data_IF_599192592134
#
_entry.id   IF_599192592134
#
_cell.length_a   1.000
_cell.length_b   1.000
_cell.length_c   1.000
_cell.angle_alpha   90.00
_cell.angle_beta   90.00
_cell.angle_gamma   90.00
#
_symmetry.space_group_name_H-M   'P 1'
#
loop_
_entity.id
_entity.type
_entity.pdbx_description
1 polymer ?
#
# COMPACT_ATOMS: atom_id res chain seq x y z
N UNK A 1 -6.73 20.14 2.33
CA UNK A 1 -5.81 19.86 1.31
C UNK A 1 -4.91 18.65 1.96
N UNK A 2 -4.87 17.85 1.14
CA UNK A 2 -4.24 16.58 2.07
C UNK A 2 -2.78 16.25 1.49
N UNK A 3 -1.74 16.71 2.40
CA UNK A 3 -0.13 16.41 1.87
C UNK A 3 0.55 15.27 2.42
N UNK A 4 1.76 14.76 2.19
CA UNK A 4 2.14 14.10 2.58
C UNK A 4 2.38 13.13 3.63
N UNK A 5 2.59 14.15 4.56
CA UNK A 5 2.63 13.76 6.24
C UNK A 5 1.17 13.25 6.89
N UNK A 6 -0.16 14.19 6.09
CA UNK A 6 -0.91 13.83 6.35
C UNK A 6 -1.31 12.06 5.87
N UNK A 7 -0.83 11.89 4.73
CA UNK A 7 -1.39 10.29 4.30
C UNK A 7 -0.56 9.34 5.26
N UNK A 8 0.74 9.88 5.61
CA UNK A 8 1.76 9.35 6.58
C UNK A 8 1.19 8.87 7.70
N UNK A 9 0.54 9.75 8.52
CA UNK A 9 -0.30 9.76 9.59
C UNK A 9 -1.49 9.03 9.28
N UNK A 10 -2.47 9.04 8.19
CA UNK A 10 -3.35 8.44 7.74
C UNK A 10 -2.99 6.88 7.49
N UNK A 11 -1.65 6.51 7.17
CA UNK A 11 -1.27 5.00 6.81
C UNK A 11 -1.47 4.32 8.17
N UNK A 12 -0.61 5.31 8.93
CA UNK A 12 -0.16 4.86 10.60
C UNK A 12 -2.18 4.63 11.41
N UNK A 13 -2.78 5.17 11.54
CA UNK A 13 -4.28 5.34 12.01
C UNK A 13 -5.05 4.29 11.65
N UNK A 14 -5.22 4.08 9.86
CA UNK A 14 -5.56 2.69 9.78
C UNK A 14 -5.24 1.56 9.40
N UNK A 15 -3.61 0.97 10.01
CA UNK A 15 -3.65 0.14 10.24
C UNK A 15 -3.75 0.17 12.28
N UNK A 16 -3.49 1.05 13.19
CA UNK A 16 -4.14 0.41 14.21
C UNK A 16 -5.67 0.43 14.23
N UNK A 17 -6.70 0.83 13.37
CA UNK A 17 -7.75 0.80 12.94
C UNK A 17 -8.58 -0.25 13.04
N UNK A 18 -7.55 -0.89 11.74
CA UNK A 18 -7.65 -2.26 11.47
C UNK A 18 -7.59 -3.11 11.90
N UNK A 19 -6.37 -3.07 13.16
CA UNK A 19 -6.30 -4.03 14.18
C UNK A 19 -7.13 -4.21 15.51
N UNK A 20 -8.04 -3.00 15.76
CA UNK A 20 -9.32 -2.80 16.38
C UNK A 20 -10.27 -3.52 15.89
N UNK A 21 -10.67 -3.82 14.59
CA UNK A 21 -11.83 -4.04 14.12
C UNK A 21 -11.26 -6.01 13.57
N UNK A 22 -10.15 -6.05 13.86
CA UNK A 22 -9.55 -7.55 13.31
C UNK A 22 -10.26 -8.06 15.21
N UNK A 23 -9.94 -7.38 16.63
CA UNK A 23 -10.26 -7.65 17.55
C UNK A 23 -11.88 -7.69 17.82
N UNK A 24 -12.69 -6.81 17.60
CA UNK A 24 -14.15 -6.55 17.27
C UNK A 24 -14.73 -7.42 16.55
N UNK A 25 -14.08 -8.36 15.62
CA UNK A 25 -14.60 -9.37 14.84
C UNK A 25 -15.49 -8.57 13.62
N UNK A 26 -15.07 -7.52 13.00
CA UNK A 26 -15.40 -6.85 12.16
C UNK A 26 -14.61 -6.89 10.80
N UNK A 27 -15.05 -8.00 10.31
CA UNK A 27 -13.86 -8.38 9.11
C UNK A 27 -13.71 -7.66 7.95
N UNK A 28 -14.51 -7.54 7.42
CA UNK A 28 -15.04 -7.18 5.86
C UNK A 28 -14.21 -5.20 6.07
N UNK A 29 -14.58 -4.33 7.50
CA UNK A 29 -14.08 -3.14 7.14
C UNK A 29 -12.74 -3.11 7.83
N UNK A 30 -11.86 -4.35 8.45
CA UNK A 30 -10.76 -4.53 9.18
C UNK A 30 -10.12 -4.72 7.71
N UNK A 31 -10.54 -5.54 6.51
CA UNK A 31 -9.76 -5.57 5.01
C UNK A 31 -9.95 -4.19 4.52
N UNK A 32 -11.02 -3.94 4.26
CA UNK A 32 -11.01 -2.13 3.95
C UNK A 32 -10.35 -1.81 4.20
N UNK A 33 -10.53 -1.15 5.50
CA UNK A 33 -9.29 -0.19 6.19
C UNK A 33 -8.00 -0.89 6.45
N UNK A 34 -7.36 -1.86 6.21
CA UNK A 34 -5.76 -2.17 6.28
C UNK A 34 -5.57 -1.81 4.71
N UNK A 35 -5.89 -2.41 3.53
CA UNK A 35 -5.63 -1.99 2.43
C UNK A 35 -5.94 -0.22 1.99
N UNK A 36 -6.54 0.30 2.53
CA UNK A 36 -6.36 1.79 2.46
C UNK A 36 -5.68 2.60 3.14
N UNK A 37 -5.17 1.66 4.04
CA UNK A 37 -3.44 1.99 4.43
C UNK A 37 -2.40 2.11 3.84
N UNK A 38 -2.26 1.05 2.84
CA UNK A 38 -1.57 1.06 1.19
C UNK A 38 -1.39 2.22 0.34
N UNK A 39 -2.47 2.00 0.38
CA UNK A 39 -3.34 3.33 -0.46
C UNK A 39 -2.72 4.79 -0.56
N UNK A 40 -2.89 5.18 1.26
CA UNK A 40 -2.43 5.90 1.58
C UNK A 40 -0.63 6.51 1.45
N UNK A 41 -0.71 4.88 2.08
CA UNK A 41 1.64 4.89 2.14
C UNK A 41 2.29 5.54 0.35
N UNK A 42 1.54 4.14 -0.40
CA UNK A 42 1.68 4.23 -1.72
C UNK A 42 1.81 6.40 -2.44
N UNK A 43 0.60 6.64 -1.72
CA UNK A 43 0.44 7.91 -2.51
C UNK A 43 1.66 9.17 -1.67
N UNK A 44 1.66 8.52 -0.52
CA UNK A 44 2.96 9.51 0.22
C UNK A 44 4.09 9.56 -0.66
N UNK A 45 4.67 8.16 -1.57
CA UNK A 45 5.43 8.13 -2.00
C UNK A 45 5.80 8.54 -3.14
N UNK A 46 4.80 8.55 -3.77
CA UNK A 46 4.00 9.33 -4.81
C UNK A 46 4.72 10.96 -4.79
N UNK A 47 3.80 11.21 -3.98
CA UNK A 47 4.40 12.56 -3.29
C UNK A 47 5.71 13.26 -3.36
N UNK A 48 6.45 12.34 -2.25
CA UNK A 48 7.48 12.29 -2.23
C UNK A 48 8.69 12.21 -3.58
N UNK A 49 7.91 10.81 -4.24
CA UNK A 49 8.73 11.39 -5.65
C UNK A 49 8.54 12.62 -6.94
N UNK A 50 7.34 13.00 -6.63
CA UNK A 50 6.99 14.06 -7.33
C UNK A 50 7.58 15.58 -6.91
N UNK A 51 8.00 15.66 -5.78
CA UNK A 51 9.22 16.75 -4.97
C UNK A 51 10.71 16.68 -5.13
N UNK A 52 10.66 15.17 -5.15
CA UNK A 52 11.97 14.96 -5.39
C UNK A 52 12.79 14.85 -6.90
N UNK A 53 11.51 14.54 -8.06
CA UNK A 53 12.05 14.91 -9.45
C UNK A 53 11.33 16.51 -10.35
N UNK A 54 10.76 16.79 -9.63
CA UNK A 54 9.96 17.60 -10.30
C UNK A 54 9.20 17.64 -11.27
N UNK A 55 8.77 16.08 -11.27
CA UNK A 55 8.42 15.19 -12.65
C UNK A 55 6.95 16.79 -13.02
N UNK A 56 6.08 17.45 -12.11
CA UNK A 56 4.95 18.14 -12.12
C UNK A 56 5.26 19.37 -13.13
N UNK A 57 6.37 19.24 -13.49
CA UNK A 57 6.80 20.62 -14.72
C UNK A 57 7.55 19.75 -15.66
N UNK A 58 7.37 18.59 -16.13
CA UNK A 58 7.80 18.25 -17.07
C UNK A 58 6.54 17.98 -18.01
N UNK A 59 6.45 18.75 -19.11
CA UNK A 59 4.97 18.73 -19.56
C UNK A 59 4.80 17.80 -20.95
N UNK A 60 5.78 16.48 -20.88
CA UNK A 60 5.35 15.38 -21.83
C UNK A 60 5.16 14.14 -21.07
N UNK A 61 5.54 14.39 -19.66
CA UNK A 61 5.35 13.22 -18.77
C UNK A 61 4.04 13.53 -17.44
N UNK A 62 3.90 14.79 -17.19
CA UNK A 62 3.03 15.13 -15.70
C UNK A 62 1.60 14.63 -16.50
N UNK A 63 1.04 13.60 -16.05
CA UNK A 63 0.02 13.16 -15.11
C UNK A 63 -0.90 13.26 -13.86
N UNK A 64 -1.14 14.60 -13.56
CA UNK A 64 -1.73 14.37 -12.35
C UNK A 64 -3.00 13.72 -12.33
N UNK A 65 -4.21 13.43 -13.23
CA UNK A 65 -5.17 12.58 -13.50
C UNK A 65 -4.75 11.11 -13.20
N UNK A 66 -3.83 10.88 -13.11
CA UNK A 66 -3.54 9.61 -13.01
C UNK A 66 -3.13 9.49 -11.51
N UNK A 67 -2.68 10.63 -10.96
CA UNK A 67 -2.44 10.60 -9.37
C UNK A 67 -3.57 10.28 -8.51
N UNK A 68 -5.08 10.41 -9.09
CA UNK A 68 -6.12 10.65 -8.44
C UNK A 68 -6.89 8.84 -8.23
N UNK A 69 -5.85 8.03 -9.24
CA UNK A 69 -6.29 6.67 -9.04
C UNK A 69 -6.22 5.50 -7.50
N UNK A 70 -7.26 4.68 -7.63
CA UNK A 70 -7.31 3.66 -5.97
C UNK A 70 -6.52 2.17 -6.50
N UNK A 71 -5.99 2.58 -7.01
CA UNK A 71 -5.29 0.81 -7.89
C UNK A 71 -4.02 0.81 -7.19
N UNK A 72 -3.42 -0.27 -6.86
CA UNK A 72 -1.87 -0.25 -5.63
C UNK A 72 -0.98 -0.63 -6.53
N UNK A 73 -1.09 -1.11 -7.56
CA UNK A 73 -0.40 -1.36 -9.05
C UNK A 73 -0.17 -0.15 -9.81
N UNK A 74 -1.01 0.48 -10.27
CA UNK A 74 -0.95 1.80 -10.84
C UNK A 74 -0.31 3.01 -10.00
N UNK A 75 -0.23 2.82 -8.36
CA UNK A 75 0.57 3.91 -7.82
C UNK A 75 1.84 3.50 -7.47
N UNK A 76 2.27 2.16 -7.44
CA UNK A 76 3.44 1.51 -7.40
C UNK A 76 4.16 2.00 -9.16
N UNK A 77 3.73 2.26 -10.00
CA UNK A 77 4.05 2.51 -11.32
C UNK A 77 4.05 4.39 -11.25
N UNK A 78 3.41 4.91 -10.90
CA UNK A 78 3.05 6.54 -11.41
C UNK A 78 4.63 6.95 -10.26
N UNK A 79 4.75 6.47 -8.38
CA UNK A 79 5.86 6.67 -7.74
C UNK A 79 7.09 5.99 -8.04
N UNK A 80 7.17 5.71 -9.46
CA UNK A 80 8.38 5.04 -9.77
C UNK A 80 8.86 3.87 -9.22
N UNK A 81 8.19 2.82 -8.58
CA UNK A 81 8.73 2.44 -7.22
C UNK A 81 8.87 0.52 -8.47
N UNK A 82 8.43 0.54 -9.25
CA UNK A 82 8.49 -0.82 -10.40
C UNK A 82 9.63 -1.79 -10.14
N UNK A 83 10.52 -0.89 -10.79
CA UNK A 83 12.08 -1.21 -10.43
C UNK A 83 12.46 -2.09 -8.94
N UNK A 84 12.16 -1.14 -8.07
CA UNK A 84 12.68 -1.26 -6.32
C UNK A 84 11.57 -2.38 -6.34
N UNK A 85 10.24 -2.56 -6.35
CA UNK A 85 9.53 -3.89 -6.40
C UNK A 85 9.95 -4.95 -6.69
N UNK A 86 9.92 -4.90 -8.15
CA UNK A 86 10.81 -6.00 -8.60
C UNK A 86 11.94 -7.10 -8.03
N UNK A 87 12.87 -6.01 -7.99
CA UNK A 87 14.14 -6.13 -7.37
C UNK A 87 13.62 -6.74 -5.70
N UNK A 88 12.85 -6.56 -5.02
CA UNK A 88 12.23 -6.86 -3.80
C UNK A 88 11.61 -8.41 -3.62
N UNK A 89 11.14 -8.54 -4.93
CA UNK A 89 10.70 -9.98 -4.74
C UNK A 89 11.26 -10.37 -5.56
N UNK A 90 12.63 -10.42 -6.55
CA UNK A 90 13.53 -11.20 -6.64
C UNK A 90 14.33 -11.69 -5.77
N UNK A 91 14.99 -10.96 -4.48
CA UNK A 91 15.33 -10.84 -3.56
C UNK A 91 14.66 -12.29 -2.36
N UNK A 92 13.46 -11.58 -2.49
CA UNK A 92 12.76 -12.61 -1.22
C UNK A 92 12.55 -13.69 -2.19
N UNK A 93 12.58 -14.08 -3.22
CA UNK A 93 12.05 -15.63 -3.41
C UNK A 93 13.38 -16.20 -3.51
N UNK A 94 14.76 -15.13 -3.63
CA UNK A 94 16.28 -16.18 -3.47
C UNK A 94 16.16 -16.36 -2.06
N UNK A 95 16.31 -15.56 -1.13
CA UNK A 95 16.28 -15.94 0.50
C UNK A 95 15.31 -16.29 0.95
N UNK A 96 13.82 -16.79 0.21
CA UNK A 96 12.96 -17.44 0.93
C UNK A 96 12.60 -16.86 2.18
N UNK A 97 12.66 -15.19 1.88
CA UNK A 97 11.44 -14.67 3.45
C UNK A 97 10.08 -14.80 2.90
N UNK A 98 9.10 -14.26 3.42
CA UNK A 98 7.64 -13.60 3.21
C UNK A 98 7.02 -12.72 1.98
N UNK A 99 8.10 -12.33 1.60
CA UNK A 99 7.43 -11.29 1.13
C UNK A 99 6.85 -11.01 -0.44
N UNK A 100 7.35 -11.94 -1.28
CA UNK A 100 6.69 -12.88 -2.12
C UNK A 100 4.75 -12.83 -1.91
N UNK A 101 4.86 -13.69 -0.99
CA UNK A 101 3.12 -14.03 -0.36
C UNK A 101 2.59 -13.00 0.19
N UNK A 102 3.72 -11.99 0.94
CA UNK A 102 2.53 -10.81 1.30
C UNK A 102 2.12 -9.93 0.00
N UNK A 103 3.25 -9.68 -0.94
CA UNK A 103 2.87 -8.83 -1.77
C UNK A 103 1.37 -9.28 -2.70
N UNK A 104 1.44 -10.45 -2.78
CA UNK A 104 0.74 -11.31 -3.37
C UNK A 104 -0.68 -11.31 -3.24
N UNK A 105 -0.48 -11.42 -1.74
CA UNK A 105 -2.13 -10.81 -0.84
C UNK A 105 -2.31 -9.36 -0.79
N UNK A 106 -1.50 -8.77 -1.06
CA UNK A 106 -2.07 -6.82 -0.79
C UNK A 106 -2.24 -6.83 -1.96
N UNK A 107 -1.30 -7.20 -3.20
CA UNK A 107 -1.77 -6.98 -4.47
C UNK A 107 -3.26 -6.81 -5.03
N UNK A 108 -3.87 -8.11 -4.48
CA UNK A 108 -5.37 -8.30 -4.82
C UNK A 108 -6.35 -7.04 -3.83
N UNK A 109 -5.87 -6.14 -3.13
CA UNK A 109 -6.83 -5.55 -2.40
C UNK A 109 -7.47 -4.13 -3.91
N UNK A 110 -8.80 -4.21 -3.70
CA UNK A 110 -8.90 -2.91 -4.66
C UNK A 110 -10.08 -2.03 -3.54
N UNK A 111 -10.20 -0.88 -4.10
CA UNK A 111 -11.50 0.06 -3.45
C UNK A 111 -12.75 -0.58 -3.60
N UNK A 112 -13.00 -0.95 -4.37
CA UNK A 112 -14.33 -1.86 -4.38
C UNK A 112 -14.43 -3.16 -3.98
N UNK A 113 -13.68 -3.63 -2.89
CA UNK A 113 -13.73 -4.57 -2.16
C UNK A 113 -14.08 -4.38 -0.79
N UNK A 114 -14.68 -3.10 -0.87
CA UNK A 114 -15.63 -2.62 -0.37
C UNK A 114 -17.28 -3.19 0.01
N UNK A 115 -17.63 -3.80 -1.90
CA UNK A 115 -19.07 -5.01 -1.85
C UNK A 115 -18.67 -6.03 -1.83
N UNK A 116 -17.53 -6.56 -1.42
CA UNK A 116 -17.47 -7.95 -1.83
C UNK A 116 -17.32 -8.59 0.10
N UNK A 117 -18.29 -9.31 0.49
CA UNK A 117 -17.97 -10.28 1.47
C UNK A 117 -16.11 -10.53 1.86
N UNK A 118 -15.89 -10.81 3.08
CA UNK A 118 -14.77 -10.76 3.44
C UNK A 118 -15.04 -11.78 5.00
N UNK A 119 -14.28 -12.67 4.92
CA UNK A 119 -14.39 -13.78 6.27
C UNK A 119 -13.22 -13.27 7.04
N UNK A 120 -13.13 -14.02 8.23
CA UNK A 120 -12.23 -13.46 9.47
C UNK A 120 -10.93 -13.92 8.76
N UNK A 121 -10.37 -14.58 7.82
CA UNK A 121 -9.34 -15.30 7.42
C UNK A 121 -8.86 -14.48 6.38
N UNK A 122 -9.88 -13.77 5.68
CA UNK A 122 -9.19 -12.75 4.55
C UNK A 122 -8.97 -11.24 5.17
N UNK A 123 -9.54 -11.38 6.08
CA UNK A 123 -8.93 -9.55 6.77
C UNK A 123 -7.27 -10.15 7.71
N UNK A 124 -7.67 -11.12 8.48
CA UNK A 124 -6.40 -11.26 9.19
C UNK A 124 -5.01 -11.80 8.27
N UNK A 125 -5.08 -12.40 7.50
CA UNK A 125 -4.64 -12.36 6.25
C UNK A 125 -3.87 -11.05 5.44
N UNK A 126 -4.70 -10.42 5.25
CA UNK A 126 -4.36 -9.30 4.50
C UNK A 126 -3.65 -8.06 5.85
N UNK A 127 -3.90 -7.99 6.76
CA UNK A 127 -3.53 -7.44 7.63
C UNK A 127 -2.13 -8.27 8.56
N UNK A 128 -2.01 -9.43 8.22
CA UNK A 128 -0.76 -9.70 8.91
C UNK A 128 0.29 -9.35 7.54
N UNK A 129 -0.26 -9.51 5.79
CA UNK A 129 0.60 -9.51 5.26
C UNK A 129 1.47 -8.20 4.92
N UNK A 130 0.55 -6.89 5.24
CA UNK A 130 0.59 -5.14 5.64
C UNK A 130 1.66 -5.29 6.71
N UNK A 131 1.76 -5.87 7.96
CA UNK A 131 2.07 -5.61 9.25
C UNK A 131 3.37 -6.47 9.67
N UNK A 132 3.56 -7.58 8.90
CA UNK A 132 4.66 -8.56 9.28
C UNK A 132 5.87 -8.01 9.75
N UNK A 133 6.84 -8.29 10.41
CA UNK A 133 8.19 -8.02 10.58
C UNK A 133 8.83 -9.55 10.84
N UNK A 134 9.60 -9.55 9.62
CA UNK A 134 10.28 -8.41 8.95
C UNK A 134 9.69 -8.10 7.72
N UNK A 135 8.84 -9.34 7.26
CA UNK A 135 8.60 -8.96 5.85
C UNK A 135 7.39 -8.32 5.27
N UNK A 136 6.68 -7.77 6.08
CA UNK A 136 5.49 -6.59 6.09
C UNK A 136 5.78 -5.78 4.80
N UNK A 137 4.46 -5.97 3.47
CA UNK A 137 4.66 -4.76 2.73
C UNK A 137 4.78 -3.36 2.92
N UNK A 138 4.00 -2.76 4.06
CA UNK A 138 3.95 -1.39 4.26
C UNK A 138 5.55 -1.21 5.00
N UNK A 139 6.16 -1.71 5.81
CA UNK A 139 8.04 -1.74 5.75
C UNK A 139 8.80 -1.65 4.81
N UNK A 140 8.02 -2.52 3.73
CA UNK A 140 9.11 -2.00 2.71
C UNK A 140 8.88 -0.42 1.72
N UNK A 141 7.34 -0.79 1.88
CA UNK A 141 6.95 0.96 1.28
C UNK A 141 7.38 2.35 2.06
N UNK A 142 7.45 2.32 3.33
CA UNK A 142 7.84 3.46 4.38
C UNK A 142 9.56 3.49 4.02
N UNK A 143 10.09 2.70 3.17
CA UNK A 143 11.62 3.15 2.37
C UNK A 143 11.49 4.77 1.53
N UNK A 144 10.31 4.49 1.35
CA UNK A 144 10.35 5.25 0.01
C UNK A 144 9.34 6.33 0.59
N UNK A 145 9.18 6.55 1.34
CA UNK A 145 8.60 7.62 1.96
C UNK A 145 8.69 9.16 1.83
#
# INVERSE_FOLDING_TARGET
>A
MVNQEDLQQMTEERIKDAKVLIRGKRWEFAYYTAGYAVECALKSCLLARMVQTGWVFDEKNKNVEACRVHELIKLIDIAGLRNELNKRLETSASVGDRFVTHWAVVSEWKVTSRYDAKTEIDAKKLVAAITDKPDGVLRWIQNYW
#
